data_IF_818586196257
#
_entry.id   IF_818586196257
#
_cell.length_a   1.000
_cell.length_b   1.000
_cell.length_c   1.000
_cell.angle_alpha   90.00
_cell.angle_beta   90.00
_cell.angle_gamma   90.00
#
_symmetry.space_group_name_H-M   'P 1'
#
loop_
_entity.id
_entity.type
_entity.pdbx_description
1 polymer ?
#
# COMPACT_ATOMS: atom_id res chain seq x y z
N UNK A 1 18.87 7.58 22.03
CA UNK A 1 17.34 6.93 21.05
C UNK A 1 17.65 7.98 20.11
N UNK A 2 18.50 8.08 19.22
CA UNK A 2 18.73 8.94 18.17
C UNK A 2 18.95 8.28 16.70
N UNK A 3 19.36 7.20 17.00
CA UNK A 3 19.35 6.33 15.41
C UNK A 3 18.49 5.73 14.46
N UNK A 4 17.53 6.12 14.83
CA UNK A 4 16.10 5.62 14.03
C UNK A 4 15.53 6.45 12.93
N UNK A 5 16.70 7.88 12.51
CA UNK A 5 16.04 9.09 11.75
C UNK A 5 16.91 9.09 10.09
N UNK A 6 17.70 8.00 10.12
CA UNK A 6 17.92 7.63 8.71
C UNK A 6 17.49 7.06 8.15
N UNK A 7 16.72 6.40 8.03
CA UNK A 7 15.69 5.50 7.24
C UNK A 7 14.50 6.43 6.44
N UNK A 8 14.48 7.55 6.50
CA UNK A 8 13.06 8.14 6.39
C UNK A 8 13.72 8.88 5.10
N UNK A 9 15.24 8.91 4.74
CA UNK A 9 15.77 9.98 4.08
C UNK A 9 16.23 9.50 2.57
N UNK A 10 15.97 8.08 2.47
CA UNK A 10 16.43 6.93 1.58
C UNK A 10 15.14 7.27 0.30
N UNK A 11 15.51 7.91 -1.23
CA UNK A 11 14.67 7.75 -2.12
C UNK A 11 13.92 6.37 -2.04
N UNK A 12 12.52 6.67 -2.39
CA UNK A 12 11.82 5.53 -2.77
C UNK A 12 12.19 3.85 -2.85
N UNK A 13 13.10 4.22 -4.53
CA UNK A 13 13.95 2.84 -4.62
C UNK A 13 14.97 2.15 -4.12
N UNK A 14 15.66 2.99 -3.36
CA UNK A 14 16.69 2.55 -2.70
C UNK A 14 16.01 1.33 -0.81
N UNK A 15 14.81 1.87 -0.69
CA UNK A 15 13.59 1.49 -0.22
C UNK A 15 13.49 -0.42 -0.11
N UNK A 16 13.02 -0.07 -1.53
CA UNK A 16 12.87 -1.58 -2.23
C UNK A 16 13.69 -2.46 -2.25
N UNK A 17 15.14 -2.62 -2.28
CA UNK A 17 16.16 -3.30 -2.34
C UNK A 17 16.62 -4.07 -1.52
N UNK A 18 16.04 -3.31 -0.03
CA UNK A 18 16.04 -4.49 1.14
C UNK A 18 15.16 -5.27 1.75
N UNK A 19 13.98 -5.41 0.78
CA UNK A 19 12.79 -6.26 0.66
C UNK A 19 12.68 -7.27 -0.33
N UNK A 20 13.26 -6.72 -1.47
CA UNK A 20 13.34 -7.43 -2.52
C UNK A 20 13.57 -9.07 -2.32
N UNK A 21 13.81 -9.79 -1.51
CA UNK A 21 13.84 -10.97 -1.20
C UNK A 21 12.55 -11.66 -1.17
N UNK A 22 11.96 -11.27 0.04
CA UNK A 22 10.38 -11.35 0.60
C UNK A 22 9.72 -10.94 -0.43
N UNK A 23 10.01 -10.03 -0.97
CA UNK A 23 8.46 -9.77 -2.21
C UNK A 23 7.90 -11.03 -3.43
N UNK A 24 9.52 -11.06 -3.53
CA UNK A 24 9.48 -11.93 -5.40
C UNK A 24 9.48 -13.59 -4.61
N UNK A 25 9.45 -13.89 -3.86
CA UNK A 25 8.81 -15.25 -3.60
C UNK A 25 7.25 -15.21 -3.51
N UNK A 26 7.09 -16.12 -4.41
CA UNK A 26 5.56 -16.75 -4.60
C UNK A 26 5.51 -17.80 -3.81
N UNK A 27 4.25 -17.66 -2.46
CA UNK A 27 4.14 -18.89 -1.99
C UNK A 27 3.14 -19.99 -2.66
N UNK A 28 4.40 -20.67 -3.54
CA UNK A 28 3.43 -22.02 -4.00
C UNK A 28 2.68 -21.65 -5.39
N UNK A 29 2.43 -19.71 -5.48
CA UNK A 29 1.21 -19.93 -7.08
C UNK A 29 2.03 -18.64 -7.84
N UNK A 30 1.97 -19.63 -9.29
CA UNK A 30 2.38 -18.39 -10.20
C UNK A 30 1.14 -17.70 -10.50
N UNK A 31 2.07 -16.03 -10.09
CA UNK A 31 0.61 -15.41 -10.06
C UNK A 31 1.38 -14.15 -10.89
N UNK A 32 0.88 -13.00 -11.01
CA UNK A 32 1.40 -11.66 -11.99
C UNK A 32 2.41 -11.32 -11.90
N UNK A 33 2.76 -11.33 -10.48
CA UNK A 33 3.71 -10.71 -9.82
C UNK A 33 5.16 -11.42 -9.93
N UNK A 34 5.23 -12.89 -9.88
CA UNK A 34 6.16 -13.91 -10.24
C UNK A 34 6.48 -14.33 -11.52
N UNK A 35 5.50 -13.91 -12.77
CA UNK A 35 5.75 -14.18 -13.84
C UNK A 35 7.27 -14.08 -15.04
N UNK A 36 7.37 -12.41 -14.18
CA UNK A 36 8.65 -11.91 -14.88
C UNK A 36 9.86 -12.35 -14.29
N UNK A 37 9.95 -12.99 -13.47
CA UNK A 37 11.27 -13.94 -12.22
C UNK A 37 11.82 -15.09 -13.06
N UNK A 38 11.22 -15.89 -13.96
CA UNK A 38 11.37 -17.03 -14.32
C UNK A 38 12.06 -17.03 -15.99
N UNK A 39 13.27 -16.37 -16.17
CA UNK A 39 13.86 -16.57 -17.04
C UNK A 39 15.13 -17.54 -16.51
N UNK A 40 15.81 -18.35 -16.77
CA UNK A 40 17.15 -19.27 -16.06
C UNK A 40 18.10 -18.15 -16.22
N UNK A 41 18.17 -17.62 -14.91
CA UNK A 41 19.75 -17.03 -14.71
C UNK A 41 19.69 -16.60 -13.30
N UNK A 42 21.03 -16.70 -13.03
CA UNK A 42 21.11 -16.12 -11.34
C UNK A 42 20.53 -15.14 -11.59
N UNK A 43 19.83 -14.73 -9.70
CA UNK A 43 19.46 -13.35 -9.49
C UNK A 43 20.50 -12.21 -9.92
N UNK A 44 20.01 -11.53 -10.72
CA UNK A 44 20.73 -10.31 -11.23
C UNK A 44 20.71 -10.02 -10.02
N UNK A 45 21.58 -9.45 -9.18
CA UNK A 45 22.08 -8.55 -7.95
C UNK A 45 20.88 -6.91 -8.02
N UNK A 46 21.50 -6.19 -9.38
CA UNK A 46 21.24 -4.93 -10.24
C UNK A 46 19.30 -4.88 -10.28
N UNK A 47 18.50 -5.71 -10.35
CA UNK A 47 17.39 -5.43 -10.69
C UNK A 47 16.08 -6.59 -9.40
N UNK A 48 15.36 -5.47 -9.25
CA UNK A 48 13.89 -5.98 -8.59
C UNK A 48 12.68 -5.82 -9.41
N UNK A 49 11.60 -6.45 -8.64
CA UNK A 49 10.34 -5.83 -9.88
C UNK A 49 10.32 -4.90 -9.57
N UNK A 50 10.57 -3.74 -9.10
CA UNK A 50 9.72 -2.70 -8.73
C UNK A 50 11.09 -1.65 -9.85
N UNK A 51 12.66 -1.59 -9.44
CA UNK A 51 13.14 -1.01 -9.93
C UNK A 51 15.09 -1.61 -10.43
N UNK A 52 15.42 -1.40 -10.93
CA UNK A 52 16.95 -0.58 -11.78
C UNK A 52 17.40 -0.66 -11.50
N UNK A 53 19.42 -0.89 -10.89
CA UNK A 53 20.68 -0.11 -10.64
C UNK A 53 21.34 -0.16 -12.07
N UNK A 54 21.33 1.10 -12.33
CA UNK A 54 22.45 1.12 -13.69
C UNK A 54 23.48 2.26 -13.13
N UNK A 55 24.95 1.74 -12.90
CA UNK A 55 26.02 2.74 -12.39
C UNK A 55 26.17 3.61 -10.67
N UNK A 56 25.63 2.52 -10.42
CA UNK A 56 24.86 2.69 -8.75
C UNK A 56 23.84 3.76 -8.54
N UNK A 57 23.15 4.59 -9.38
CA UNK A 57 21.75 5.05 -9.53
C UNK A 57 20.70 3.95 -9.13
N UNK A 58 19.24 4.15 -8.77
CA UNK A 58 18.26 3.42 -9.18
C UNK A 58 17.44 3.77 -9.62
N UNK A 59 16.78 3.08 -10.18
CA UNK A 59 15.19 3.82 -11.58
C UNK A 59 14.22 2.95 -11.06
N UNK A 60 13.31 3.56 -10.77
CA UNK A 60 11.99 3.12 -11.03
C UNK A 60 11.90 2.27 -12.12
N UNK A 61 11.59 0.95 -12.81
CA UNK A 61 11.14 0.15 -13.76
C UNK A 61 9.42 0.89 -14.60
N UNK A 62 9.90 1.37 -16.20
CA UNK A 62 8.46 1.33 -16.03
C UNK A 62 7.74 0.17 -16.48
N UNK A 63 6.37 0.56 -16.03
CA UNK A 63 5.48 -0.56 -15.79
C UNK A 63 5.76 -1.54 -14.96
N UNK A 64 6.39 -0.67 -13.63
CA UNK A 64 6.04 -2.13 -12.32
C UNK A 64 4.78 -1.79 -12.18
N UNK A 65 4.59 -3.35 -11.25
CA UNK A 65 3.21 -2.80 -10.37
C UNK A 65 3.67 -1.97 -9.46
N UNK A 66 2.22 -1.37 -9.17
CA UNK A 66 1.93 -0.64 -8.02
C UNK A 66 2.10 -1.17 -6.43
N UNK A 67 2.60 -0.86 -5.64
CA UNK A 67 2.97 -1.97 -4.54
C UNK A 67 1.29 -1.06 -3.26
N UNK A 68 0.28 -2.22 -3.20
CA UNK A 68 -0.52 -1.48 -2.06
C UNK A 68 -0.07 -2.10 -0.88
N UNK A 69 0.16 -1.67 0.48
CA UNK A 69 0.02 -2.37 1.72
C UNK A 69 -1.49 -2.46 2.22
N UNK A 70 -1.42 -3.51 2.85
CA UNK A 70 -2.95 -3.60 3.72
C UNK A 70 -2.77 -3.89 5.08
N UNK A 71 -2.48 -3.45 6.23
CA UNK A 71 -2.15 -3.68 7.67
C UNK A 71 -3.59 -4.61 8.61
N UNK A 72 -3.92 -5.37 8.70
CA UNK A 72 -4.86 -6.49 8.91
C UNK A 72 -4.53 -7.19 10.13
N UNK A 73 -5.56 -7.29 11.27
CA UNK A 73 -5.54 -8.15 12.60
C UNK A 73 -6.38 -9.37 12.33
N UNK A 74 -6.95 -9.47 10.67
CA UNK A 74 -7.31 -10.63 10.53
C UNK A 74 -8.17 -11.18 11.28
N UNK A 75 -9.53 -10.37 12.10
CA UNK A 75 -10.07 -10.81 12.85
C UNK A 75 -11.80 -10.16 12.03
N UNK A 76 -12.73 -10.71 13.03
CA UNK A 76 -14.34 -10.27 12.15
C UNK A 76 -14.50 -9.15 12.17
N UNK A 77 -13.86 -8.39 12.83
CA UNK A 77 -14.41 -6.58 12.15
C UNK A 77 -13.85 -6.03 11.57
N UNK A 78 -12.81 -6.61 11.17
CA UNK A 78 -12.33 -6.44 9.53
C UNK A 78 -12.65 -6.92 8.67
N UNK A 79 -13.77 -6.47 8.08
CA UNK A 79 -14.31 -7.19 7.10
C UNK A 79 -13.09 -7.47 5.53
N UNK A 80 -11.77 -8.00 6.06
CA UNK A 80 -10.98 -8.56 4.61
C UNK A 80 -11.47 -9.03 3.00
N UNK A 81 -12.95 -9.41 3.18
CA UNK A 81 -13.78 -9.34 2.28
C UNK A 81 -13.91 -8.42 0.96
N UNK A 82 -14.23 -7.16 1.57
CA UNK A 82 -14.16 -6.11 0.92
C UNK A 82 -13.21 -5.97 0.17
N UNK A 83 -11.92 -5.79 0.46
CA UNK A 83 -10.51 -6.03 -0.53
C UNK A 83 -10.17 -7.29 -1.34
N UNK A 84 -10.75 -8.36 -0.88
CA UNK A 84 -10.63 -9.38 -2.03
C UNK A 84 -11.71 -8.88 -3.09
N UNK A 85 -13.14 -9.00 -2.69
CA UNK A 85 -13.68 -8.70 -3.46
C UNK A 85 -13.33 -7.04 -4.64
N UNK A 86 -12.77 -6.11 -3.86
CA UNK A 86 -12.61 -4.96 -4.74
C UNK A 86 -11.24 -5.52 -5.58
N UNK A 87 -10.57 -6.59 -5.43
CA UNK A 87 -9.09 -6.55 -6.22
C UNK A 87 -9.96 -7.83 -7.31
N UNK A 88 -10.79 -8.13 -7.31
CA UNK A 88 -11.91 -9.04 -8.33
C UNK A 88 -12.07 -8.75 -8.96
N UNK A 89 -12.91 -7.21 -8.44
CA UNK A 89 -13.42 -6.06 -9.42
C UNK A 89 -12.11 -5.03 -10.37
N UNK A 90 -11.50 -5.03 -9.93
CA UNK A 90 -9.96 -3.80 -10.34
C UNK A 90 -9.57 -5.38 -11.18
N UNK A 91 -9.47 -6.47 -11.62
CA UNK A 91 -8.52 -7.32 -12.30
C UNK A 91 -10.02 -7.54 -13.46
N UNK A 92 -11.01 -7.71 -13.46
CA UNK A 92 -12.38 -7.65 -14.11
C UNK A 92 -12.36 -6.01 -15.31
N UNK A 93 -12.41 -5.07 -14.64
CA UNK A 93 -12.51 -3.56 -15.09
C UNK A 93 -11.70 -3.20 -16.01
N UNK A 94 -10.02 -3.47 -15.76
CA UNK A 94 -9.04 -3.08 -16.67
C UNK A 94 -9.09 -4.31 -17.10
N UNK A 95 -9.51 -5.39 -17.38
CA UNK A 95 -9.86 -6.41 -18.64
C UNK A 95 -10.86 -6.11 -19.39
N UNK A 96 -12.15 -5.50 -19.31
CA UNK A 96 -12.98 -5.11 -19.68
C UNK A 96 -12.54 -3.58 -20.79
N UNK A 97 -11.86 -2.61 -19.76
CA UNK A 97 -11.07 -1.54 -20.24
C UNK A 97 -10.39 -1.87 -21.49
N UNK A 98 -9.40 -2.60 -21.61
CA UNK A 98 -8.26 -3.13 -22.52
C UNK A 98 -8.71 -4.09 -23.50
N UNK A 99 -10.19 -4.60 -23.36
CA UNK A 99 -10.80 -5.27 -24.32
C UNK A 99 -9.86 -6.73 -24.23
N UNK A 100 -9.87 -6.94 -23.35
CA UNK A 100 -8.95 -8.76 -23.38
C UNK A 100 -9.94 -9.68 -23.16
N UNK A 101 -9.25 -10.56 -23.83
CA UNK A 101 -10.23 -11.99 -23.65
C UNK A 101 -9.78 -12.71 -22.35
N UNK A 102 -10.18 -13.97 -22.40
CA UNK A 102 -9.54 -15.11 -21.34
C UNK A 102 -8.97 -15.55 -21.76
N UNK A 103 -8.04 -15.36 -22.92
CA UNK A 103 -6.85 -16.44 -23.27
C UNK A 103 -5.51 -15.32 -23.34
N UNK A 104 -5.83 -13.78 -23.04
CA UNK A 104 -4.21 -13.18 -24.06
C UNK A 104 -3.46 -13.09 -22.47
N UNK A 105 -3.32 -13.52 -21.89
CA UNK A 105 -1.87 -13.99 -20.26
C UNK A 105 -0.65 -13.13 -20.97
N UNK A 106 -0.48 -14.32 -22.24
CA UNK A 106 1.11 -14.13 -22.58
C UNK A 106 1.13 -12.82 -23.54
N UNK A 107 0.09 -12.10 -24.69
CA UNK A 107 -0.07 -11.11 -25.02
C UNK A 107 0.36 -9.77 -24.32
N UNK A 108 -0.15 -9.98 -22.89
CA UNK A 108 -0.20 -8.63 -21.84
C UNK A 108 1.63 -8.65 -21.38
N UNK A 109 2.23 -9.68 -20.95
CA UNK A 109 3.66 -9.35 -20.72
C UNK A 109 4.39 -8.93 -21.97
N UNK A 110 3.80 -9.41 -23.50
CA UNK A 110 4.83 -9.22 -24.39
C UNK A 110 4.76 -7.99 -24.90
N UNK A 111 3.58 -7.08 -24.94
CA UNK A 111 3.25 -5.75 -24.62
C UNK A 111 4.47 -5.20 -23.94
N UNK A 112 4.41 -5.46 -22.53
CA UNK A 112 5.49 -4.81 -21.52
C UNK A 112 7.00 -5.04 -21.63
N UNK A 113 6.90 -5.95 -22.34
CA UNK A 113 8.44 -6.26 -22.69
C UNK A 113 8.93 -5.38 -24.33
N UNK A 114 8.07 -4.76 -25.17
CA UNK A 114 7.86 -4.16 -25.81
C UNK A 114 8.14 -2.43 -25.55
N UNK A 115 8.44 -2.00 -24.55
CA UNK A 115 8.05 -0.88 -24.14
C UNK A 115 6.99 0.19 -23.49
N UNK A 116 5.66 -0.47 -24.32
CA UNK A 116 4.76 0.45 -24.06
C UNK A 116 3.95 0.39 -22.85
N UNK A 117 4.08 1.31 -22.99
CA UNK A 117 2.84 2.44 -21.51
C UNK A 117 2.25 1.28 -21.61
N UNK A 118 1.72 0.90 -20.05
CA UNK A 118 0.40 -0.09 -19.60
C UNK A 118 -0.36 1.33 -19.18
N UNK A 119 -1.95 1.45 -19.37
CA UNK A 119 -2.81 2.36 -18.80
C UNK A 119 -2.80 2.08 -17.37
N UNK A 120 -2.79 0.46 -17.03
CA UNK A 120 -3.27 0.68 -15.42
C UNK A 120 -2.09 -0.73 -15.29
N UNK A 121 -1.84 -0.21 -14.03
CA UNK A 121 -0.27 -1.40 -13.67
C UNK A 121 -0.65 -2.66 -12.74
N UNK A 122 -0.20 -3.84 -12.98
CA UNK A 122 -0.57 -4.76 -11.69
C UNK A 122 -0.30 -4.35 -10.68
N UNK A 123 -0.79 -4.96 -9.59
CA UNK A 123 -1.60 -4.19 -8.05
C UNK A 123 -0.70 -5.65 -8.04
N UNK A 124 0.11 -5.19 -6.39
CA UNK A 124 0.87 -6.26 -5.57
C UNK A 124 0.58 -5.29 -4.24
N UNK A 125 -0.53 -6.55 -3.68
CA UNK A 125 -0.82 -6.42 -2.10
C UNK A 125 -0.04 -7.80 -1.20
N UNK A 126 0.47 -6.20 -0.68
CA UNK A 126 1.11 -7.02 0.46
C UNK A 126 0.45 -6.75 1.60
N UNK A 127 0.01 -7.92 2.19
CA UNK A 127 -0.98 -8.17 3.60
C UNK A 127 0.14 -8.50 4.81
N UNK A 128 0.16 -7.85 5.75
CA UNK A 128 0.47 -7.51 7.10
C UNK A 128 -0.32 -7.88 8.31
N UNK A 129 0.30 -8.61 9.16
CA UNK A 129 -0.31 -9.25 10.81
C UNK A 129 -0.68 -10.53 10.71
N UNK A 130 -1.43 -10.43 12.20
CA UNK A 130 -1.79 -11.28 12.41
C UNK A 130 -3.10 -11.82 13.08
N UNK A 131 -3.99 -12.81 12.86
CA UNK A 131 -5.36 -12.94 13.62
C UNK A 131 -5.87 -14.43 13.11
N UNK A 132 -7.07 -14.73 13.68
CA UNK A 132 -7.66 -16.18 14.06
C UNK A 132 -8.31 -16.18 12.34
N UNK A 133 -8.81 -15.38 11.55
CA UNK A 133 -9.18 -15.59 10.03
C UNK A 133 -8.21 -15.52 9.01
N UNK A 134 -6.87 -15.70 9.17
CA UNK A 134 -5.43 -15.51 8.09
C UNK A 134 -5.78 -16.53 7.25
N UNK A 135 -5.78 -17.85 7.57
CA UNK A 135 -5.68 -18.73 6.66
C UNK A 135 -6.90 -18.74 6.31
N UNK A 136 -7.88 -18.45 6.69
CA UNK A 136 -8.95 -19.03 6.13
C UNK A 136 -9.50 -17.92 4.70
N UNK A 137 -8.70 -16.75 5.17
CA UNK A 137 -8.61 -15.54 3.62
C UNK A 137 -7.56 -16.11 2.94
N UNK A 138 -5.88 -16.83 3.03
CA UNK A 138 -5.15 -17.51 2.13
C UNK A 138 -5.56 -18.35 1.60
N UNK A 139 -6.68 -18.97 2.05
CA UNK A 139 -7.56 -19.91 1.31
C UNK A 139 -8.16 -19.46 -0.22
N UNK A 140 -8.74 -18.33 0.35
CA UNK A 140 -9.64 -17.66 -0.84
C UNK A 140 -8.76 -16.95 -1.60
N UNK A 141 -7.58 -16.37 -1.34
CA UNK A 141 -7.10 -15.95 -2.16
C UNK A 141 -6.29 -17.20 -2.72
N UNK A 142 -5.59 -18.05 -2.78
CA UNK A 142 -5.24 -19.11 -3.47
C UNK A 142 -6.46 -19.85 -4.52
N UNK A 143 -7.55 -19.37 -4.63
CA UNK A 143 -8.71 -19.96 -5.07
C UNK A 143 -9.22 -18.39 -6.54
N UNK A 144 -8.43 -17.33 -5.74
CA UNK A 144 -8.61 -16.12 -7.07
C UNK A 144 -7.21 -16.14 -7.73
N UNK A 145 -7.66 -16.60 -9.49
CA UNK A 145 -6.90 -16.85 -10.47
C UNK A 145 -6.99 -15.22 -11.13
N UNK A 146 -6.40 -14.67 -10.43
CA UNK A 146 -6.07 -12.99 -10.95
C UNK A 146 -5.01 -12.80 -11.80
N UNK A 147 -5.43 -12.33 -13.00
CA UNK A 147 -4.29 -11.54 -14.05
C UNK A 147 -3.53 -10.35 -13.86
N UNK A 148 -4.16 -9.49 -12.71
CA UNK A 148 -3.66 -8.10 -12.62
C UNK A 148 -3.12 -7.65 -11.18
N UNK A 149 -3.59 -8.85 -10.35
CA UNK A 149 -3.54 -8.36 -8.77
C UNK A 149 -3.15 -9.96 -8.14
N UNK A 150 -1.90 -9.60 -7.36
CA UNK A 150 -1.31 -10.30 -6.91
C UNK A 150 -1.57 -10.13 -5.15
N UNK A 151 -1.15 -11.32 -4.40
CA UNK A 151 -1.70 -11.04 -2.52
C UNK A 151 0.03 -11.95 -1.96
N UNK A 152 0.56 -10.75 -1.22
CA UNK A 152 1.36 -11.95 -0.64
C UNK A 152 1.39 -11.35 1.09
N UNK A 153 0.95 -12.67 1.57
CA UNK A 153 1.02 -12.26 3.58
C UNK A 153 2.30 -12.07 4.05
N UNK A 154 2.72 -11.13 4.75
CA UNK A 154 4.34 -11.14 5.30
C UNK A 154 4.20 -10.84 7.00
N UNK A 155 4.90 -11.35 7.56
CA UNK A 155 5.70 -10.43 8.76
C UNK A 155 6.63 -9.96 8.53
N UNK A 156 6.51 -8.86 9.19
CA UNK A 156 7.54 -8.22 9.26
C UNK A 156 8.45 -7.65 10.56
N UNK A 157 9.41 -7.25 11.09
CA UNK A 157 9.63 -6.89 11.67
C UNK A 157 9.51 -5.70 11.67
N UNK A 158 9.47 -4.91 13.43
CA UNK A 158 9.68 -3.26 13.69
C UNK A 158 10.41 -2.37 12.50
N UNK A 159 11.28 -2.85 12.43
CA UNK A 159 12.58 -2.31 11.76
C UNK A 159 11.74 -2.33 9.69
N UNK A 160 11.73 -3.48 9.52
CA UNK A 160 11.38 -3.62 8.10
C UNK A 160 9.40 -2.94 8.06
N UNK A 161 8.99 -2.74 8.76
CA UNK A 161 7.53 -1.92 8.31
C UNK A 161 7.15 -0.69 7.79
N UNK A 162 8.11 0.17 8.79
CA UNK A 162 8.21 1.63 7.98
C UNK A 162 9.24 1.35 6.71
N UNK A 163 9.88 0.37 6.48
CA UNK A 163 10.61 0.61 5.24
C UNK A 163 9.63 -0.24 4.17
N UNK A 164 8.52 -0.43 4.21
CA UNK A 164 7.29 -1.55 3.59
C UNK A 164 6.79 -0.30 3.53
N UNK A 165 6.24 0.21 4.34
CA UNK A 165 5.02 1.27 4.06
C UNK A 165 5.79 3.24 3.14
N UNK A 166 7.16 3.17 3.69
CA UNK A 166 7.63 4.06 2.64
C UNK A 166 7.90 3.59 0.90
N UNK A 167 8.26 2.63 0.86
CA UNK A 167 8.01 1.93 -0.52
C UNK A 167 6.75 1.49 -1.44
N UNK A 168 6.00 1.82 -0.19
CA UNK A 168 4.69 1.87 -0.99
C UNK A 168 4.04 2.70 -1.42
N UNK A 169 3.03 2.42 -2.39
CA UNK A 169 2.67 2.94 -3.51
C UNK A 169 1.11 4.02 -2.55
N UNK A 170 0.27 2.64 -2.16
CA UNK A 170 -1.42 3.02 -1.42
C UNK A 170 -0.96 2.33 -0.21
N UNK A 171 -1.34 2.97 0.77
CA UNK A 171 -2.39 1.64 2.29
C UNK A 171 -3.38 2.13 2.02
N UNK A 172 -4.10 0.62 2.32
CA UNK A 172 -5.42 0.35 2.75
C UNK A 172 -5.90 0.24 3.64
N UNK A 173 -6.75 0.65 4.89
CA UNK A 173 -7.06 0.52 5.84
C UNK A 173 -8.57 -0.11 5.95
N UNK A 174 -8.88 -1.01 6.65
CA UNK A 174 -10.10 -1.83 6.84
C UNK A 174 -10.42 -1.69 7.89
N UNK A 175 -9.64 -0.81 8.69
CA UNK A 175 -10.09 -0.99 10.78
C UNK A 175 -12.11 -0.04 10.54
N UNK A 176 -12.60 -0.35 11.54
CA UNK A 176 -13.46 0.21 11.99
C UNK A 176 -13.92 -0.09 13.42
N UNK A 177 -14.25 1.44 13.87
CA UNK A 177 -14.52 1.26 15.25
C UNK A 177 -15.64 0.83 15.42
N UNK A 178 -15.85 0.11 16.65
CA UNK A 178 -17.45 -0.39 17.23
C UNK A 178 -18.19 1.07 18.25
N UNK A 179 -17.15 1.50 18.71
CA UNK A 179 -17.64 2.86 19.61
C UNK A 179 -17.78 3.51 18.29
N UNK A 180 -17.22 3.91 17.46
CA UNK A 180 -17.35 4.89 16.10
C UNK A 180 -16.24 6.23 16.49
N UNK A 181 -15.24 6.00 17.66
CA UNK A 181 -14.14 7.02 18.17
C UNK A 181 -12.99 6.60 18.26
N UNK A 182 -12.93 5.59 17.56
CA UNK A 182 -11.47 5.18 17.60
C UNK A 182 -10.86 5.31 16.53
N UNK A 183 -9.26 5.86 16.42
CA UNK A 183 -8.53 6.23 14.96
C UNK A 183 -7.64 5.27 15.11
N UNK A 184 -7.70 4.44 13.86
CA UNK A 184 -6.79 3.39 13.52
C UNK A 184 -5.35 4.12 13.14
N UNK A 185 -4.63 3.46 14.51
CA UNK A 185 -2.97 3.32 14.19
C UNK A 185 -2.66 3.56 13.20
N UNK A 186 -2.85 2.27 12.53
CA UNK A 186 -1.89 1.90 11.13
C UNK A 186 -1.86 3.05 10.31
N UNK A 187 -3.50 3.87 10.23
CA UNK A 187 -3.23 4.87 9.22
C UNK A 187 -2.27 5.86 9.68
N UNK A 188 -1.77 6.18 10.90
CA UNK A 188 -0.98 7.07 11.45
C UNK A 188 0.48 6.83 11.19
N UNK A 189 0.79 5.67 11.50
CA UNK A 189 2.26 4.76 10.86
C UNK A 189 2.43 4.95 9.11
N UNK A 190 1.30 4.88 8.29
CA UNK A 190 1.02 5.08 6.70
C UNK A 190 1.65 6.74 6.82
N UNK A 191 1.09 7.32 7.29
CA UNK A 191 0.65 8.95 7.33
C UNK A 191 2.23 8.87 7.78
N UNK A 192 2.98 9.06 8.03
CA UNK A 192 4.20 8.66 9.22
C UNK A 192 5.40 8.42 7.97
N UNK A 193 5.33 7.71 7.26
CA UNK A 193 6.34 7.24 6.12
C UNK A 193 5.77 7.90 4.61
N UNK A 194 4.64 9.31 4.67
CA UNK A 194 4.28 9.70 3.44
C UNK A 194 3.54 8.51 2.60
N UNK A 195 2.86 7.63 3.15
CA UNK A 195 1.93 6.78 2.29
C UNK A 195 0.41 7.55 2.32
N UNK A 196 0.10 7.44 1.04
CA UNK A 196 -1.63 8.01 1.16
C UNK A 196 -2.28 6.67 1.45
N UNK A 197 -3.67 6.87 1.97
CA UNK A 197 -4.15 5.26 2.26
C UNK A 197 -5.93 5.85 1.58
N UNK A 198 -6.40 4.40 1.16
CA UNK A 198 -8.11 4.30 1.54
C UNK A 198 -8.08 3.65 2.57
N UNK A 199 -9.18 3.57 3.21
CA UNK A 199 -9.40 3.74 4.68
C UNK A 199 -11.41 3.72 4.44
N UNK A 200 -11.73 2.79 5.29
CA UNK A 200 -13.42 2.47 5.78
C UNK A 200 -13.64 3.54 5.91
N UNK A 201 -14.64 3.47 6.15
CA UNK A 201 -15.56 4.98 6.16
C UNK A 201 -16.45 4.93 7.40
N UNK A 202 -16.38 5.49 8.59
CA UNK A 202 -16.80 5.81 9.85
C UNK A 202 -16.68 6.57 10.76
N UNK A 203 -17.22 6.94 11.55
CA UNK A 203 -17.50 8.35 12.07
C UNK A 203 -16.78 9.46 12.18
N UNK A 204 -15.47 8.87 13.17
CA UNK A 204 -14.47 9.50 13.36
C UNK A 204 -12.99 9.81 12.29
N UNK A 205 -12.73 8.84 11.65
CA UNK A 205 -12.07 8.25 10.75
C UNK A 205 -11.59 9.91 9.50
N UNK A 206 -12.22 10.82 9.61
CA UNK A 206 -12.48 11.99 9.13
C UNK A 206 -11.49 13.16 9.64
N UNK A 207 -11.18 12.60 10.86
CA UNK A 207 -10.34 13.54 11.88
C UNK A 207 -8.73 12.74 11.45
N UNK A 208 -8.61 12.12 10.88
CA UNK A 208 -7.35 11.15 10.67
C UNK A 208 -7.51 11.53 9.04
N UNK A 209 -8.33 10.90 8.23
CA UNK A 209 -8.25 10.75 6.90
C UNK A 209 -8.81 12.48 6.25
N UNK A 210 -8.62 13.34 5.60
CA UNK A 210 -8.46 14.40 5.00
C UNK A 210 -9.07 14.30 3.26
N UNK A 211 -10.34 13.62 2.89
CA UNK A 211 -10.68 13.62 1.65
C UNK A 211 -9.64 14.03 0.56
N UNK A 212 -9.11 13.29 -0.68
CA UNK A 212 -8.10 14.56 -1.84
C UNK A 212 -7.43 15.26 -1.01
N UNK A 213 -6.33 14.79 0.18
CA UNK A 213 -5.74 15.90 0.78
C UNK A 213 -4.68 14.75 0.84
N UNK A 214 -4.99 13.77 1.76
CA UNK A 214 -4.36 12.47 2.06
C UNK A 214 -4.48 11.32 2.02
N UNK A 215 -5.94 10.75 1.68
CA UNK A 215 -6.71 9.65 1.70
C UNK A 215 -7.87 10.08 0.81
N UNK A 216 -8.78 8.79 0.36
CA UNK A 216 -9.45 8.86 0.58
C UNK A 216 -10.72 7.65 1.15
N UNK A 217 -11.93 7.88 1.37
CA UNK A 217 -12.71 7.15 2.11
C UNK A 217 -13.80 6.21 1.09
N UNK A 218 -13.74 5.01 1.54
CA UNK A 218 -14.81 4.06 0.57
C UNK A 218 -16.13 3.28 2.15
N UNK A 219 -16.70 2.80 1.49
CA UNK A 219 -18.00 1.94 2.25
C UNK A 219 -18.00 1.08 1.67
N UNK A 220 -18.05 0.05 0.59
CA UNK A 220 -17.68 -1.05 -0.48
C UNK A 220 -16.65 -1.42 -1.38
N UNK A 221 -16.92 -2.20 -1.73
CA UNK A 221 -15.69 -2.96 -2.46
C UNK A 221 -15.55 -2.27 -3.57
N UNK A 222 -16.94 -2.02 -4.14
CA UNK A 222 -17.38 -1.31 -5.56
C UNK A 222 -16.49 0.11 -5.72
N UNK A 223 -16.47 1.05 -4.70
CA UNK A 223 -15.82 1.77 -4.20
C UNK A 223 -14.71 2.31 -4.32
N UNK A 224 -14.16 0.86 -2.98
CA UNK A 224 -12.66 0.78 -2.92
C UNK A 224 -12.02 0.51 -4.70
N UNK A 225 -12.58 -0.41 -5.39
CA UNK A 225 -12.18 -0.67 -6.99
C UNK A 225 -12.37 0.35 -7.52
N UNK A 226 -12.97 1.59 -7.54
CA UNK A 226 -13.36 2.33 -8.42
C UNK A 226 -11.80 3.59 -8.19
N UNK A 227 -11.75 3.65 -6.84
CA UNK A 227 -10.91 4.24 -5.95
C UNK A 227 -9.31 3.61 -6.47
N UNK A 228 -8.74 3.04 -6.57
CA UNK A 228 -7.83 1.79 -7.27
C UNK A 228 -7.99 2.27 -8.92
N UNK A 229 -9.24 2.11 -9.50
CA UNK A 229 -8.74 2.82 -11.09
C UNK A 229 -8.70 4.02 -10.88
N UNK A 230 -8.87 4.97 -10.29
CA UNK A 230 -8.69 6.35 -10.14
C UNK A 230 -7.23 6.58 -9.77
N UNK A 231 -6.40 6.05 -8.72
CA UNK A 231 -5.45 6.38 -8.54
C UNK A 231 -4.26 5.79 -9.32
N UNK A 232 -4.64 4.27 -9.68
CA UNK A 232 -3.53 4.09 -10.63
C UNK A 232 -3.55 4.05 -12.22
N UNK A 233 -5.08 5.30 -12.85
CA UNK A 233 -4.98 5.42 -14.40
C UNK A 233 -3.34 5.64 -14.46
N UNK A 234 -2.65 5.26 -15.60
CA UNK A 234 -1.44 5.92 -16.05
C UNK A 234 -0.51 5.79 -15.42
N UNK A 235 -0.50 5.29 -14.05
CA UNK A 235 1.01 5.14 -13.31
C UNK A 235 2.37 4.71 -14.17
N UNK A 236 3.37 4.62 -13.67
CA UNK A 236 3.65 5.65 -12.59
C UNK A 236 3.95 6.85 -12.53
N UNK A 237 3.81 6.65 -14.41
CA UNK A 237 4.13 8.59 -14.79
C UNK A 237 3.31 9.50 -14.68
N UNK A 238 2.20 9.16 -15.30
CA UNK A 238 0.71 9.89 -15.03
C UNK A 238 -0.69 9.48 -14.29
N UNK A 239 0.01 9.38 -12.77
CA UNK A 239 -0.98 8.90 -11.45
C UNK A 239 -0.82 10.41 -10.97
N UNK A 240 -1.71 11.57 -11.31
CA UNK A 240 -1.24 13.13 -10.73
C UNK A 240 -2.73 13.09 -9.69
N UNK A 241 -3.53 12.08 -9.51
CA UNK A 241 -4.61 11.76 -8.03
C UNK A 241 -3.35 11.76 -7.03
N UNK A 242 -2.94 10.03 -7.46
CA UNK A 242 -1.92 9.57 -6.51
C UNK A 242 -0.99 10.16 -5.80
N UNK A 243 -0.15 10.77 -7.25
CA UNK A 243 0.89 12.09 -6.21
C UNK A 243 0.63 13.27 -5.84
N UNK A 244 -0.52 14.11 -5.98
CA UNK A 244 -1.73 14.59 -4.60
C UNK A 244 -1.37 14.24 -3.39
N UNK A 245 -2.13 13.08 -3.55
CA UNK A 245 -2.76 12.27 -2.17
C UNK A 245 -1.20 12.09 -1.56
N UNK A 246 -0.47 11.67 -2.14
CA UNK A 246 1.17 10.91 -1.54
C UNK A 246 1.64 12.49 -0.92
N UNK A 247 1.57 13.94 -1.62
CA UNK A 247 1.98 15.37 -1.28
C UNK A 247 0.94 15.35 0.27
N UNK A 248 0.02 15.13 0.02
CA UNK A 248 -0.84 15.93 1.28
C UNK A 248 -0.42 14.76 2.72
N UNK A 249 -0.15 13.42 2.11
CA UNK A 249 -0.04 12.42 3.19
C UNK A 249 1.54 13.09 3.91
N UNK A 250 2.18 13.33 3.19
CA UNK A 250 3.91 13.48 3.45
C UNK A 250 3.15 15.44 4.62
N UNK A 251 2.95 15.81 4.03
CA UNK A 251 2.61 17.26 4.70
C UNK A 251 2.21 17.06 6.54
N UNK A 252 1.29 16.17 6.51
CA UNK A 252 0.64 15.94 7.54
C UNK A 252 1.24 15.02 8.45
N UNK A 253 2.43 14.44 7.80
CA UNK A 253 3.73 13.42 8.30
C UNK A 253 4.40 14.41 8.59
N UNK A 254 4.54 15.16 8.70
CA UNK A 254 5.30 16.48 8.92
C UNK A 254 5.45 17.26 10.53
N UNK A 255 4.35 17.10 11.11
CA UNK A 255 4.37 17.46 12.79
C UNK A 255 4.93 16.07 13.56
N UNK A 256 5.55 16.35 14.09
CA UNK A 256 6.73 15.29 15.09
C UNK A 256 5.77 15.82 16.79
N UNK A 257 5.29 14.32 17.19
CA UNK A 257 4.93 14.17 18.54
C UNK A 257 5.06 15.27 19.74
N UNK A 258 6.37 15.03 19.69
CA UNK A 258 6.99 16.58 20.20
C UNK A 258 6.80 17.89 20.15
N UNK A 259 6.41 18.31 19.02
CA UNK A 259 5.77 19.60 18.69
C UNK A 259 4.20 19.50 19.23
N UNK A 260 3.70 18.69 18.51
CA UNK A 260 2.19 18.52 18.79
C UNK A 260 1.69 18.46 20.12
N UNK A 261 2.58 17.75 20.95
CA UNK A 261 2.77 17.98 22.62
C UNK A 261 2.69 18.88 23.38
N UNK A 262 4.04 19.98 22.99
CA UNK A 262 4.32 21.40 23.13
C UNK A 262 3.70 21.93 23.51
N UNK A 263 2.66 22.32 21.92
CA UNK A 263 1.51 23.06 21.58
C UNK A 263 0.21 23.03 21.44
N UNK A 264 -0.14 21.64 21.91
CA UNK A 264 -1.61 20.94 22.20
C UNK A 264 -2.00 20.68 23.67
N UNK A 265 -1.13 19.49 24.08
CA UNK A 265 -1.12 18.55 25.46
C UNK A 265 -0.74 19.33 26.22
N UNK A 266 0.68 19.99 26.74
CA UNK A 266 0.93 20.29 27.43
C UNK A 266 0.16 21.87 28.00
N UNK A 267 -0.25 22.38 27.32
CA UNK A 267 -0.92 24.35 27.97
C UNK A 267 -2.11 23.61 27.99
N UNK A 268 -3.28 22.59 28.46
CA UNK A 268 -4.22 21.92 28.50
C UNK A 268 -3.57 21.46 29.90
N UNK A 269 -2.83 20.55 30.17
CA UNK A 269 -2.26 20.03 31.43
C UNK A 269 -1.85 21.20 32.50
N UNK A 270 -1.22 21.83 32.02
CA UNK A 270 -0.54 23.23 32.78
C UNK A 270 -1.40 23.88 33.46
N UNK A 271 -2.72 24.08 32.17
CA UNK A 271 -4.26 24.62 33.50
C UNK A 271 -4.46 24.07 34.16
N UNK A 272 -4.98 22.83 34.26
CA UNK A 272 -5.33 21.84 34.88
C UNK A 272 -4.26 22.02 36.35
N UNK A 273 -3.28 21.68 36.17
CA UNK A 273 -2.19 21.66 37.09
C UNK A 273 -2.59 22.86 38.27
N UNK A 274 -2.63 24.22 37.25
CA UNK A 274 -2.40 25.74 38.13
C UNK A 274 -3.55 25.56 38.68
N UNK A 275 -5.07 25.05 37.97
CA UNK A 275 -6.72 25.30 38.70
C UNK A 275 -6.35 24.69 40.53
N UNK A 276 -5.92 23.29 40.29
CA UNK A 276 -5.94 22.67 41.34
C UNK A 276 -4.74 22.59 42.44
N UNK A 277 -3.95 23.55 42.53
CA UNK A 277 -2.85 23.67 43.12
C UNK A 277 -3.06 25.29 44.22
N UNK A 278 -4.18 26.00 43.86
CA UNK A 278 -4.80 27.27 44.10
C UNK A 278 -5.99 26.57 44.99
#
# INVERSE_FOLDING_TARGET
>A
MISHLSFFILPHSRRDIRLGKHISESQGVHDCASHGAVGMGSPNLNETLFTTMVADDIFLKPNRPALVVSSTSWTADEDFGILLEAAVMYDRRVAAILNEDDSTVEVLWNEMSAGKQCLYPRLLFIITGKGPEKEKYEEKIRRLHLKRVAFRTMWLSAEDYPLLLGSADLGVCLHTSSSGLDLPMKVVDMFGCGLPVCAVAYSCIKELVKVEKNGLLFSSSSELADELLMLFKGFPEECEALKLLRNGALEMGSSRWATEWEEHAKPLISEVISQNLG
#
